data_IF_996883999476
#
_entry.id   IF_996883999476
#
_cell.length_a   1.000
_cell.length_b   1.000
_cell.length_c   1.000
_cell.angle_alpha   90.00
_cell.angle_beta   90.00
_cell.angle_gamma   90.00
#
_symmetry.space_group_name_H-M   'P 1'
#
loop_
_entity.id
_entity.type
_entity.pdbx_description
1 polymer ?
#
# COMPACT_ATOMS: atom_id res chain seq x y z
N UNK A 1 18.44 -20.90 1.95
CA UNK A 1 17.18 -21.12 1.67
C UNK A 1 16.21 -21.04 2.42
N UNK A 2 15.24 -19.99 2.47
CA UNK A 2 14.27 -20.11 3.23
C UNK A 2 13.11 -20.46 3.38
N UNK A 3 12.15 -20.57 4.48
CA UNK A 3 11.05 -21.49 4.52
C UNK A 3 10.13 -20.73 5.20
N UNK A 4 8.64 -20.31 5.08
CA UNK A 4 7.66 -19.28 5.63
C UNK A 4 7.70 -19.82 6.98
N UNK A 5 7.54 -21.13 7.23
CA UNK A 5 7.44 -21.38 8.47
C UNK A 5 8.49 -21.43 9.19
N UNK A 6 9.69 -21.00 9.03
CA UNK A 6 10.82 -21.05 9.48
C UNK A 6 11.23 -19.45 10.37
N UNK A 7 10.56 -18.72 9.31
CA UNK A 7 10.26 -16.56 9.62
C UNK A 7 9.36 -16.74 10.42
N UNK A 8 8.20 -17.24 10.53
CA UNK A 8 6.75 -17.18 11.39
C UNK A 8 7.47 -17.87 12.62
N UNK A 9 7.93 -18.35 12.83
CA UNK A 9 8.72 -19.42 13.78
C UNK A 9 9.46 -18.04 15.09
N UNK A 10 10.54 -17.50 13.93
CA UNK A 10 11.56 -16.55 14.09
C UNK A 10 10.41 -15.59 14.86
N UNK A 11 9.91 -15.02 14.15
CA UNK A 11 8.76 -13.99 14.95
C UNK A 11 8.16 -14.22 15.86
N UNK A 12 7.34 -15.55 16.13
CA UNK A 12 6.45 -15.65 16.88
C UNK A 12 7.48 -15.59 18.28
N UNK A 13 8.37 -16.15 18.08
CA UNK A 13 9.93 -16.28 19.20
C UNK A 13 10.43 -14.96 19.25
N UNK A 14 9.87 -13.56 19.26
CA UNK A 14 10.24 -12.45 19.50
C UNK A 14 11.27 -11.93 18.83
N UNK A 15 12.05 -12.91 17.66
CA UNK A 15 13.33 -12.31 17.36
C UNK A 15 12.92 -11.67 16.00
N UNK A 16 14.15 -10.73 15.80
CA UNK A 16 14.07 -9.58 14.96
C UNK A 16 14.26 -10.37 13.52
N UNK A 17 13.76 -10.12 12.19
CA UNK A 17 14.04 -10.94 11.16
C UNK A 17 14.77 -9.89 10.14
N UNK A 18 15.35 -10.47 9.46
CA UNK A 18 16.34 -9.89 8.52
C UNK A 18 15.83 -9.06 7.37
N UNK A 19 16.30 -8.45 6.22
CA UNK A 19 15.72 -7.91 5.37
C UNK A 19 15.60 -8.97 3.89
N UNK A 20 16.21 -10.05 4.07
CA UNK A 20 16.00 -11.39 3.01
C UNK A 20 15.07 -12.31 3.59
N UNK A 21 14.57 -12.01 4.99
CA UNK A 21 14.04 -12.95 5.59
C UNK A 21 12.48 -12.10 5.01
N UNK A 22 12.53 -11.21 5.16
CA UNK A 22 11.20 -10.29 4.83
C UNK A 22 10.99 -10.22 2.89
N UNK A 23 12.05 -9.87 2.32
CA UNK A 23 11.60 -9.98 1.25
C UNK A 23 11.12 -11.34 0.64
N UNK A 24 12.30 -12.18 0.99
CA UNK A 24 11.11 -13.36 0.61
C UNK A 24 9.98 -13.86 0.99
N UNK A 25 9.49 -13.60 1.89
CA UNK A 25 8.21 -13.76 2.36
C UNK A 25 7.43 -12.67 1.75
N UNK A 26 7.12 -11.26 1.49
CA UNK A 26 6.72 -10.04 0.41
C UNK A 26 6.41 -10.78 -0.93
N UNK A 27 7.61 -11.14 -1.44
CA UNK A 27 7.88 -11.99 -3.05
C UNK A 27 6.95 -13.06 -2.78
N UNK A 28 7.33 -13.99 -2.05
CA UNK A 28 6.36 -15.35 -1.92
C UNK A 28 4.66 -15.00 -1.79
N UNK A 29 4.35 -14.30 -1.26
CA UNK A 29 2.78 -13.23 -0.94
C UNK A 29 2.75 -13.06 -2.80
N UNK A 30 3.62 -12.04 -3.88
CA UNK A 30 3.32 -11.86 -4.79
C UNK A 30 3.24 -13.09 -5.65
N UNK A 31 3.80 -13.56 -5.57
CA UNK A 31 4.55 -15.06 -6.27
C UNK A 31 3.08 -16.50 -6.24
N UNK A 32 2.42 -16.04 -4.97
CA UNK A 32 1.63 -16.87 -4.62
C UNK A 32 1.92 -18.43 -4.11
N UNK A 33 3.43 -18.66 -3.99
CA UNK A 33 3.79 -19.44 -2.62
C UNK A 33 3.91 -19.69 -1.42
N UNK A 34 3.13 -18.12 -0.83
CA UNK A 34 2.82 -18.24 0.54
C UNK A 34 1.59 -18.01 0.46
N UNK A 35 1.62 -19.47 1.49
CA UNK A 35 -0.55 -19.02 1.87
C UNK A 35 -1.03 -18.05 2.41
N UNK A 36 -2.35 -17.91 2.37
CA UNK A 36 -3.13 -17.15 3.23
C UNK A 36 -2.99 -17.30 4.86
N UNK A 37 -2.80 -18.88 4.89
CA UNK A 37 -2.82 -18.84 6.66
C UNK A 37 -1.33 -18.93 7.03
N UNK A 38 -0.66 -18.73 6.13
CA UNK A 38 1.02 -18.23 6.61
C UNK A 38 1.17 -16.84 6.24
N UNK A 39 0.55 -15.97 5.61
CA UNK A 39 0.39 -14.30 5.99
C UNK A 39 -0.09 -14.45 6.87
N UNK A 40 -1.09 -14.50 7.62
CA UNK A 40 -2.35 -14.48 8.38
C UNK A 40 -1.29 -14.66 10.23
N UNK A 41 -0.68 -16.05 10.20
CA UNK A 41 -0.23 -16.40 10.55
C UNK A 41 1.20 -15.55 11.26
N UNK A 42 1.74 -14.94 9.86
CA UNK A 42 2.51 -13.61 10.17
C UNK A 42 2.46 -12.57 11.08
N UNK A 43 1.35 -11.98 10.28
CA UNK A 43 0.86 -10.50 10.66
C UNK A 43 0.12 -10.92 12.33
N UNK A 44 -0.33 -12.25 12.90
CA UNK A 44 -0.25 -12.34 14.09
C UNK A 44 0.85 -12.05 15.47
N UNK A 45 1.82 -12.88 14.45
CA UNK A 45 2.87 -12.26 15.30
C UNK A 45 3.56 -11.07 15.08
N UNK A 46 3.82 -10.71 14.21
CA UNK A 46 3.74 -9.38 14.27
C UNK A 46 2.70 -8.35 14.96
N UNK A 47 2.00 -8.59 15.49
CA UNK A 47 0.61 -7.93 16.08
C UNK A 47 1.23 -8.49 17.55
N UNK A 48 2.09 -9.24 18.13
CA UNK A 48 2.11 -9.70 19.27
C UNK A 48 3.56 -8.98 19.77
N UNK A 49 4.60 -9.34 18.82
CA UNK A 49 5.78 -8.73 19.06
C UNK A 49 6.53 -7.63 18.38
N UNK A 50 5.62 -6.73 17.56
CA UNK A 50 6.01 -5.55 17.21
C UNK A 50 6.78 -6.34 16.13
N UNK A 51 7.40 -4.63 15.66
CA UNK A 51 8.66 -4.92 14.48
C UNK A 51 9.41 -3.94 14.90
N UNK A 52 10.98 -3.87 14.88
CA UNK A 52 11.84 -3.13 14.86
C UNK A 52 12.04 -2.41 13.71
N UNK A 53 12.47 -0.74 14.46
CA UNK A 53 12.58 0.18 12.86
C UNK A 53 13.12 -0.43 11.64
N UNK A 54 14.26 -1.51 11.17
CA UNK A 54 15.04 -1.82 10.82
C UNK A 54 13.86 -2.90 9.76
N UNK A 55 12.95 -3.48 10.40
CA UNK A 55 12.00 -4.72 10.26
C UNK A 55 11.13 -3.61 9.39
N UNK A 56 10.26 -2.85 9.67
CA UNK A 56 9.74 -1.96 9.56
C UNK A 56 9.75 -1.25 7.64
N UNK A 57 11.12 -0.83 8.07
CA UNK A 57 11.80 0.17 7.00
C UNK A 57 11.64 -1.19 5.93
N UNK A 58 12.40 -2.32 6.53
CA UNK A 58 12.36 -3.21 4.80
C UNK A 58 11.27 -4.04 4.13
N UNK A 59 9.99 -3.76 5.35
CA UNK A 59 8.73 -4.26 5.32
C UNK A 59 8.33 -3.44 3.99
N UNK A 60 8.25 -1.95 4.51
CA UNK A 60 7.78 -1.17 3.30
C UNK A 60 8.64 -1.00 2.15
N UNK A 61 9.90 -1.26 1.94
CA UNK A 61 10.41 -1.44 0.43
C UNK A 61 10.20 -2.63 0.16
N UNK A 62 10.24 -3.76 0.83
CA UNK A 62 10.13 -4.91 0.17
C UNK A 62 8.35 -5.06 -0.48
N UNK A 63 7.44 -4.25 0.04
CA UNK A 63 6.20 -4.73 -0.18
C UNK A 63 5.64 -3.11 -1.52
N UNK A 64 6.27 -1.98 -1.56
CA UNK A 64 7.01 -1.41 -2.58
C UNK A 64 7.60 -2.05 -4.03
N UNK A 65 8.27 -2.63 -3.61
CA UNK A 65 9.26 -3.43 -4.84
C UNK A 65 8.88 -4.39 -5.24
N UNK A 66 7.84 -5.11 -4.62
CA UNK A 66 6.90 -6.29 -5.25
C UNK A 66 6.07 -5.85 -6.32
N UNK A 67 5.16 -4.67 -5.90
CA UNK A 67 4.48 -4.06 -7.13
C UNK A 67 5.41 -3.57 -8.25
N UNK A 68 4.20 -2.27 -9.32
CA UNK A 68 4.29 -1.78 -9.69
C UNK A 68 4.90 -0.21 -8.98
N UNK A 69 6.37 0.52 -9.44
CA UNK A 69 6.54 1.62 -9.21
C UNK A 69 6.30 2.93 -10.39
N UNK A 70 5.28 3.72 -9.54
CA UNK A 70 5.40 4.68 -10.50
C UNK A 70 6.20 6.05 -10.65
N UNK A 71 6.25 6.08 -12.11
CA UNK A 71 7.44 7.07 -12.28
C UNK A 71 6.40 8.47 -13.01
N UNK A 72 6.79 9.23 -12.58
CA UNK A 72 5.70 10.93 -12.90
C UNK A 72 6.66 11.32 -13.68
N UNK A 73 8.02 11.24 -14.02
CA UNK A 73 9.00 12.40 -14.44
C UNK A 73 8.71 12.22 -16.17
N UNK A 74 8.45 11.00 -16.25
CA UNK A 74 8.34 11.18 -18.39
C UNK A 74 7.00 11.93 -18.73
N UNK A 75 5.75 12.64 -17.46
CA UNK A 75 4.41 13.74 -18.13
C UNK A 75 5.22 14.86 -17.97
N UNK A 76 6.41 15.26 -17.40
CA UNK A 76 6.58 16.64 -17.52
C UNK A 76 6.19 17.86 -17.03
N UNK A 77 5.47 17.18 -15.68
CA UNK A 77 4.45 18.27 -14.92
C UNK A 77 4.99 19.61 -14.29
N UNK A 78 4.06 20.46 -14.60
CA UNK A 78 4.55 21.96 -13.89
C UNK A 78 3.96 22.13 -12.86
N UNK A 79 4.43 21.06 -11.73
CA UNK A 79 4.33 21.46 -10.53
C UNK A 79 4.70 20.50 -9.48
N UNK A 80 4.06 20.45 -8.00
CA UNK A 80 4.66 18.83 -7.09
C UNK A 80 4.14 18.04 -7.41
N UNK A 81 4.70 17.22 -7.33
CA UNK A 81 3.33 15.94 -6.86
C UNK A 81 3.42 15.28 -5.51
N UNK A 82 2.46 15.31 -5.45
CA UNK A 82 2.48 14.82 -3.80
C UNK A 82 1.40 13.69 -3.87
N UNK A 83 1.55 13.10 -2.29
CA UNK A 83 0.21 12.31 -2.15
C UNK A 83 0.31 12.16 -0.39
N UNK A 84 -0.66 11.54 -0.16
CA UNK A 84 -0.87 11.70 1.47
C UNK A 84 -1.63 10.42 2.11
N UNK A 85 -1.15 10.47 3.21
CA UNK A 85 -1.38 8.96 3.94
C UNK A 85 -2.71 8.85 4.85
N UNK A 86 -3.51 8.10 4.72
CA UNK A 86 -4.95 8.23 6.04
C UNK A 86 -3.95 6.76 7.20
N UNK A 87 -4.16 7.48 8.22
CA UNK A 87 -4.34 6.15 9.23
C UNK A 87 -4.95 5.48 9.28
N UNK A 88 -6.16 5.74 8.59
CA UNK A 88 -7.50 4.77 8.51
C UNK A 88 -8.49 4.51 9.89
N UNK A 89 -8.89 3.11 10.09
CA UNK A 89 -9.72 3.26 11.18
C UNK A 89 -11.32 3.47 11.27
N UNK A 90 -11.07 5.02 11.19
CA UNK A 90 -12.26 5.95 11.48
C UNK A 90 -13.29 6.05 10.18
N UNK A 91 -12.43 5.63 8.96
CA UNK A 91 -13.03 6.29 7.61
C UNK A 91 -12.08 7.30 7.18
N UNK A 92 -11.79 7.44 5.82
CA UNK A 92 -11.38 8.65 5.40
C UNK A 92 -12.05 9.08 4.44
N UNK A 93 -13.04 10.35 4.85
CA UNK A 93 -13.70 11.49 3.82
C UNK A 93 -12.69 12.70 3.58
N UNK A 94 -11.46 12.65 4.22
CA UNK A 94 -10.57 14.14 3.81
C UNK A 94 -10.23 14.47 2.15
N UNK A 95 -9.86 12.74 2.19
CA UNK A 95 -9.01 12.44 0.69
C UNK A 95 -10.08 12.80 -0.48
N UNK A 96 -11.25 12.68 -0.49
CA UNK A 96 -12.08 13.10 -1.40
C UNK A 96 -12.06 14.51 -1.89
N UNK A 97 -12.59 15.34 -0.46
CA UNK A 97 -11.98 16.93 -0.78
C UNK A 97 -10.42 17.77 -1.05
N UNK A 98 -9.32 16.32 0.03
CA UNK A 98 -8.22 17.21 -0.74
C UNK A 98 -7.40 16.98 -2.17
N UNK A 99 -7.68 16.14 -2.93
CA UNK A 99 -7.62 16.40 -4.39
C UNK A 99 -8.21 16.85 -5.16
N UNK A 100 -9.30 17.30 -5.27
CA UNK A 100 -9.51 18.57 -5.91
C UNK A 100 -8.94 19.88 -5.46
N UNK A 101 -8.70 19.93 -3.56
CA UNK A 101 -7.97 21.20 -3.31
C UNK A 101 -6.69 21.42 -4.08
N UNK A 102 -5.83 19.89 -4.19
CA UNK A 102 -4.18 20.09 -4.24
C UNK A 102 -4.04 20.71 -5.72
N UNK A 103 -5.36 19.93 -6.29
CA UNK A 103 -5.17 20.03 -7.99
C UNK A 103 -5.61 21.35 -8.63
N UNK A 104 -6.29 22.34 -7.37
CA UNK A 104 -6.67 23.61 -7.47
C UNK A 104 -5.51 24.41 -7.50
N UNK A 105 -4.33 23.86 -6.33
CA UNK A 105 -3.39 24.93 -6.39
C UNK A 105 -2.37 24.53 -6.74
N UNK A 106 -2.29 24.19 -7.76
CA UNK A 106 -1.54 23.57 -9.04
C UNK A 106 -0.56 22.50 -8.37
N UNK A 107 -1.07 21.44 -7.93
CA UNK A 107 -0.44 20.50 -7.30
C UNK A 107 -1.14 18.71 -8.52
N UNK A 108 -0.01 17.99 -8.08
CA UNK A 108 -0.59 16.66 -8.82
C UNK A 108 -1.10 15.70 -7.76
N UNK A 109 -1.85 14.91 -7.45
CA UNK A 109 -2.06 14.39 -6.33
C UNK A 109 -2.58 12.98 -6.83
N UNK A 110 -1.65 12.01 -7.20
CA UNK A 110 -1.62 10.33 -8.03
C UNK A 110 -2.30 9.30 -6.48
N UNK A 111 -3.37 9.73 -6.48
CA UNK A 111 -3.82 9.20 -5.07
C UNK A 111 -4.30 7.99 -5.22
N UNK A 112 -3.72 7.10 -4.68
CA UNK A 112 -3.89 5.57 -4.51
C UNK A 112 -4.25 4.76 -3.36
N UNK A 113 -5.46 4.22 -3.48
CA UNK A 113 -6.56 3.90 -1.70
C UNK A 113 -6.85 2.43 -2.12
N UNK A 114 -7.04 1.99 -0.89
CA UNK A 114 -8.04 0.57 -0.94
C UNK A 114 -9.06 1.28 -0.49
N UNK A 115 -9.89 -0.29 -0.43
CA UNK A 115 -10.89 -0.76 -0.02
C UNK A 115 -11.71 -0.64 1.52
N UNK A 116 -12.56 -0.43 2.28
CA UNK A 116 -12.81 -0.57 3.75
C UNK A 116 -12.22 -1.71 4.04
N UNK A 117 -11.56 -1.33 5.49
CA UNK A 117 -10.75 -2.52 6.82
C UNK A 117 -12.03 -2.47 7.41
N UNK A 118 -12.38 -3.85 7.63
CA UNK A 118 -13.21 -3.63 8.88
C UNK A 118 -14.78 -3.22 9.42
N UNK A 119 -15.20 -2.01 10.09
CA UNK A 119 -16.77 -1.70 9.63
C UNK A 119 -16.43 -0.50 9.07
N UNK A 120 -15.82 0.04 8.44
CA UNK A 120 -15.74 1.53 7.48
C UNK A 120 -15.98 1.76 6.63
N UNK A 121 -16.34 1.96 5.40
CA UNK A 121 -16.35 2.25 3.96
C UNK A 121 -14.58 2.89 3.71
N UNK A 122 -14.24 2.21 2.62
CA UNK A 122 -12.39 2.62 2.19
C UNK A 122 -12.77 3.98 1.21
N UNK A 123 -11.72 4.65 0.90
CA UNK A 123 -11.95 5.79 -0.44
C UNK A 123 -12.64 5.31 -1.52
N UNK A 124 -11.95 4.16 -1.83
CA UNK A 124 -12.83 3.54 -2.69
C UNK A 124 -14.13 3.19 -3.15
N UNK A 125 -14.53 2.85 -1.99
CA UNK A 125 -15.88 2.67 -1.97
C UNK A 125 -17.08 3.56 -1.88
N UNK A 126 -16.22 4.68 -1.21
CA UNK A 126 -17.09 5.91 -1.47
C UNK A 126 -16.64 6.23 -3.02
N UNK A 127 -16.09 6.49 -3.46
CA UNK A 127 -15.58 7.09 -5.32
C UNK A 127 -16.98 5.93 -5.77
N UNK A 128 -16.84 4.93 -5.80
CA UNK A 128 -17.42 3.40 -6.49
C UNK A 128 -19.00 3.83 -6.41
N UNK A 129 -19.34 4.71 -5.38
CA UNK A 129 -21.16 5.06 -5.16
C UNK A 129 -21.32 6.32 -6.10
N UNK A 130 -20.04 6.93 -6.46
CA UNK A 130 -20.54 7.88 -7.52
C UNK A 130 -21.16 7.03 -8.66
N UNK A 131 -22.03 7.49 -9.39
CA UNK A 131 -22.82 7.09 -10.97
C UNK A 131 -21.27 7.15 -12.06
N UNK A 132 -20.62 6.24 -12.39
CA UNK A 132 -20.11 6.42 -13.81
C UNK A 132 -18.45 6.80 -13.11
N UNK A 133 -17.99 6.54 -11.92
CA UNK A 133 -16.65 6.90 -11.46
C UNK A 133 -15.82 5.91 -11.51
N UNK A 134 -15.07 5.48 -12.63
CA UNK A 134 -13.91 4.48 -12.45
C UNK A 134 -12.84 4.91 -11.20
N UNK A 135 -13.27 3.04 -10.33
CA UNK A 135 -12.33 3.21 -9.18
C UNK A 135 -10.62 2.44 -9.50
N UNK A 136 -11.19 2.00 -11.10
CA UNK A 136 -9.68 1.48 -11.79
C UNK A 136 -9.22 1.47 -12.69
N UNK A 137 -8.76 2.68 -13.10
CA UNK A 137 -8.33 2.87 -14.83
C UNK A 137 -7.00 2.07 -14.71
N UNK A 138 -6.83 1.52 -15.83
CA UNK A 138 -5.32 1.56 -16.71
C UNK A 138 -4.41 2.50 -15.98
N UNK A 139 -3.15 1.98 -16.26
CA UNK A 139 -2.09 2.51 -15.78
C UNK A 139 -1.70 4.02 -16.87
N UNK A 140 -2.43 3.55 -18.13
CA UNK A 140 -2.18 4.77 -19.21
C UNK A 140 -3.42 5.48 -18.86
N UNK A 141 -4.51 5.25 -18.41
CA UNK A 141 -5.82 6.44 -18.40
C UNK A 141 -5.57 6.85 -17.09
N UNK A 142 -4.88 6.29 -15.85
CA UNK A 142 -4.57 6.89 -15.34
C UNK A 142 -3.65 7.90 -14.69
N UNK A 143 -2.62 7.93 -16.08
CA UNK A 143 -1.25 8.85 -16.35
C UNK A 143 -2.05 10.18 -17.20
N UNK A 144 -3.09 9.42 -18.06
CA UNK A 144 -3.84 10.89 -18.53
C UNK A 144 -4.39 11.56 -17.58
N UNK A 145 -5.45 10.93 -16.96
CA UNK A 145 -5.86 11.81 -15.77
C UNK A 145 -4.88 12.83 -15.15
N UNK A 146 -3.80 12.10 -14.33
CA UNK A 146 -2.99 12.65 -13.45
C UNK A 146 -2.26 14.21 -14.46
N UNK A 147 -2.39 14.50 -15.56
CA UNK A 147 -1.98 14.92 -16.51
C UNK A 147 -2.52 16.31 -16.80
N UNK A 148 -4.01 16.02 -16.73
CA UNK A 148 -5.21 16.97 -17.17
C UNK A 148 -5.34 17.95 -16.26
#
# INVERSE_FOLDING_TARGET
MFLAQEIIRKKRDGHALSDEEIRFFINGIRDNTISEGQIAALAMTIFFHDMTMPERVSLTMAMRDSGTVLDWKSLHLNGPIVDKHSTGGVGDVTSLMLGPMVAACGGYIPMISGRGLGHTGGTLDKLESIPGFDIFPDDNRFREIIKD
#
